data_IF_687563623081
#
_entry.id   IF_687563623081
#
_cell.length_a   1.000
_cell.length_b   1.000
_cell.length_c   1.000
_cell.angle_alpha   90.00
_cell.angle_beta   90.00
_cell.angle_gamma   90.00
#
_symmetry.space_group_name_H-M   'P 1'
#
loop_
_entity.id
_entity.type
_entity.pdbx_description
1 polymer ?
#
# COMPACT_ATOMS: atom_id res chain seq x y z
N UNK A 1 5.48 1.15 -8.83
CA UNK A 1 4.29 0.13 -8.74
C UNK A 1 5.11 -1.49 -8.44
N UNK A 2 4.17 -2.38 -7.85
CA UNK A 2 4.39 -3.84 -7.64
C UNK A 2 3.87 -4.94 -8.22
N UNK A 3 4.71 -6.07 -8.02
CA UNK A 3 4.42 -6.97 -8.93
C UNK A 3 4.46 -8.12 -8.55
N UNK A 4 3.34 -8.87 -8.57
CA UNK A 4 3.06 -10.41 -8.67
C UNK A 4 3.06 -11.29 -9.47
N UNK A 5 3.51 -12.59 -9.78
CA UNK A 5 3.33 -13.60 -10.24
C UNK A 5 3.54 -14.98 -10.02
N UNK A 6 2.47 -15.48 -11.04
CA UNK A 6 2.94 -17.02 -10.83
C UNK A 6 1.30 -17.61 -11.36
N UNK A 7 1.72 -19.40 -10.95
CA UNK A 7 0.33 -19.78 -11.56
C UNK A 7 -0.71 -19.65 -10.36
N UNK A 8 -1.63 -19.45 -11.37
CA UNK A 8 -2.94 -19.42 -10.48
C UNK A 8 -4.06 -20.83 -10.88
N UNK A 9 -3.82 -21.25 -9.61
CA UNK A 9 -4.28 -22.79 -8.97
C UNK A 9 -5.62 -22.84 -8.65
N UNK A 10 -6.19 -22.99 -10.03
CA UNK A 10 -7.54 -23.27 -9.82
C UNK A 10 -7.84 -24.88 -10.06
N UNK A 11 -6.98 -25.96 -10.79
CA UNK A 11 -7.62 -26.94 -10.88
C UNK A 11 -7.32 -27.57 -9.41
N UNK A 12 -5.38 -27.18 -8.64
CA UNK A 12 -5.43 -27.66 -7.30
C UNK A 12 -6.26 -27.72 -6.51
N UNK A 13 -6.76 -26.24 -6.25
CA UNK A 13 -8.08 -26.28 -5.71
C UNK A 13 -9.36 -26.37 -6.07
N UNK A 14 -10.25 -26.32 -6.81
CA UNK A 14 -11.20 -27.34 -7.75
C UNK A 14 -10.95 -29.00 -7.05
N UNK A 15 -9.82 -29.40 -7.01
CA UNK A 15 -9.70 -30.84 -7.22
C UNK A 15 -9.77 -30.98 -5.32
N UNK A 16 -9.04 -30.07 -4.51
CA UNK A 16 -9.21 -30.12 -2.98
C UNK A 16 -10.52 -29.75 -2.22
N UNK A 17 -11.06 -28.63 -3.35
CA UNK A 17 -12.29 -28.44 -2.72
C UNK A 17 -13.70 -29.09 -2.93
N UNK A 18 -13.27 -29.76 -3.90
CA UNK A 18 -14.51 -30.86 -4.73
C UNK A 18 -15.27 -30.34 -5.71
N UNK A 19 -14.52 -28.36 -6.44
CA UNK A 19 -15.96 -27.47 -7.08
C UNK A 19 -15.80 -27.97 -8.63
N UNK A 20 -16.86 -27.46 -9.40
CA UNK A 20 -16.57 -27.67 -10.42
C UNK A 20 -15.65 -26.97 -11.35
N UNK A 21 -14.56 -27.22 -11.51
CA UNK A 21 -13.33 -26.78 -12.48
C UNK A 21 -14.00 -25.26 -13.49
N UNK A 22 -14.61 -25.51 -14.01
CA UNK A 22 -14.60 -24.34 -15.08
C UNK A 22 -15.69 -23.57 -14.30
N UNK A 23 -16.73 -23.68 -14.00
CA UNK A 23 -17.38 -22.68 -13.34
C UNK A 23 -16.34 -22.02 -12.10
N UNK A 24 -15.57 -22.66 -11.36
CA UNK A 24 -14.27 -21.47 -10.63
C UNK A 24 -13.34 -20.70 -11.26
N UNK A 25 -13.32 -21.61 -12.57
CA UNK A 25 -12.49 -20.32 -13.57
C UNK A 25 -13.40 -19.37 -13.88
N UNK A 26 -14.50 -19.56 -14.43
CA UNK A 26 -15.16 -18.26 -14.88
C UNK A 26 -15.23 -17.44 -13.70
N UNK A 27 -15.39 -17.64 -12.44
CA UNK A 27 -15.91 -16.73 -11.05
C UNK A 27 -13.82 -16.33 -10.73
N UNK A 28 -13.47 -16.89 -11.16
CA UNK A 28 -11.78 -16.33 -10.89
C UNK A 28 -11.60 -15.30 -12.04
N UNK A 29 -11.63 -15.50 -13.31
CA UNK A 29 -11.16 -14.42 -14.05
C UNK A 29 -12.92 -13.65 -14.65
N UNK A 30 -13.58 -13.15 -13.90
CA UNK A 30 -14.26 -12.49 -13.81
C UNK A 30 -14.10 -10.74 -13.37
N UNK A 31 -13.78 -9.76 -14.57
CA UNK A 31 -13.38 -8.30 -14.47
C UNK A 31 -14.67 -7.55 -13.79
N UNK A 32 -14.15 -6.34 -12.85
CA UNK A 32 -15.02 -5.38 -12.12
C UNK A 32 -15.34 -4.60 -13.11
N UNK A 33 -13.75 -3.69 -13.72
CA UNK A 33 -14.67 -2.33 -14.53
C UNK A 33 -13.78 -2.95 -15.84
N UNK A 34 -12.37 -3.26 -16.26
CA UNK A 34 -11.62 -3.38 -16.91
C UNK A 34 -11.44 -4.91 -17.72
N UNK A 35 -11.99 -5.25 -18.53
CA UNK A 35 -12.22 -6.42 -19.77
C UNK A 35 -11.87 -5.98 -20.89
N UNK A 36 -10.76 -6.78 -21.30
CA UNK A 36 -9.98 -7.62 -21.84
C UNK A 36 -9.35 -8.89 -22.27
N UNK A 37 -10.11 -9.38 -21.80
CA UNK A 37 -9.98 -11.06 -21.77
C UNK A 37 -10.28 -11.56 -22.75
N UNK A 38 -9.66 -12.11 -23.71
CA UNK A 38 -9.83 -12.92 -25.07
C UNK A 38 -10.64 -14.40 -24.13
N UNK A 39 -11.80 -14.14 -24.27
CA UNK A 39 -13.00 -15.03 -23.69
C UNK A 39 -12.73 -16.65 -24.24
N UNK A 40 -12.59 -16.34 -25.70
CA UNK A 40 -12.60 -17.90 -26.18
C UNK A 40 -11.58 -18.25 -25.87
N UNK A 41 -9.89 -18.07 -26.33
CA UNK A 41 -8.92 -18.59 -25.69
C UNK A 41 -8.47 -19.15 -24.41
N UNK A 42 -9.40 -18.01 -23.40
CA UNK A 42 -9.40 -18.04 -22.39
C UNK A 42 -9.92 -19.50 -21.62
N UNK A 43 -11.43 -19.62 -22.20
CA UNK A 43 -12.17 -20.99 -22.06
C UNK A 43 -11.54 -22.16 -22.42
N UNK A 44 -10.83 -21.58 -23.65
CA UNK A 44 -9.84 -23.32 -24.38
C UNK A 44 -8.97 -23.70 -23.57
N UNK A 45 -8.49 -22.88 -22.81
CA UNK A 45 -7.25 -22.94 -21.62
C UNK A 45 -7.63 -23.73 -20.25
N UNK A 46 -8.70 -23.42 -19.85
CA UNK A 46 -9.29 -24.09 -18.67
C UNK A 46 -8.89 -26.10 -18.07
N UNK A 47 -8.73 -26.61 -19.07
CA UNK A 47 -8.64 -27.77 -19.14
C UNK A 47 -7.36 -28.35 -19.77
N UNK A 48 -6.98 -27.36 -20.80
CA UNK A 48 -5.50 -27.78 -21.24
C UNK A 48 -4.30 -27.55 -20.76
N UNK A 49 -4.12 -26.35 -19.87
CA UNK A 49 -3.01 -25.79 -19.03
C UNK A 49 -3.15 -24.59 -17.90
N UNK A 50 -1.94 -24.49 -17.37
CA UNK A 50 -2.33 -23.61 -15.92
C UNK A 50 -1.71 -22.23 -16.86
N UNK A 51 -2.93 -21.03 -16.02
CA UNK A 51 -2.96 -19.69 -16.26
C UNK A 51 -1.53 -19.39 -15.84
N UNK A 52 -0.72 -18.69 -16.11
CA UNK A 52 0.49 -17.49 -15.55
C UNK A 52 0.29 -16.27 -15.98
N UNK A 53 -0.02 -15.48 -14.67
CA UNK A 53 -0.63 -14.30 -14.24
C UNK A 53 0.50 -13.77 -13.67
N UNK A 54 0.75 -12.01 -14.63
CA UNK A 54 1.32 -11.19 -13.67
C UNK A 54 0.36 -10.15 -13.46
N UNK A 55 0.35 -9.63 -12.05
CA UNK A 55 -0.98 -8.64 -11.43
C UNK A 55 0.51 -7.46 -11.09
N UNK A 56 -0.31 -6.51 -11.34
CA UNK A 56 0.51 -5.19 -11.25
C UNK A 56 -0.50 -4.59 -10.22
N UNK A 57 0.25 -4.45 -9.13
CA UNK A 57 -0.50 -3.17 -7.99
C UNK A 57 -0.57 -1.97 -8.43
N UNK A 58 -1.41 -0.97 -8.62
CA UNK A 58 -1.49 0.27 -8.65
C UNK A 58 -0.78 0.73 -9.72
N UNK A 59 -1.21 0.44 -10.62
CA UNK A 59 -1.12 0.70 -12.58
C UNK A 59 -2.16 1.00 -12.58
N UNK A 60 -2.00 2.50 -13.77
CA UNK A 60 -2.67 3.70 -14.69
C UNK A 60 -3.37 2.81 -15.56
N UNK A 61 -4.75 2.84 -15.93
CA UNK A 61 -5.78 2.52 -17.18
C UNK A 61 -4.56 2.65 -18.44
N UNK A 62 -3.98 4.00 -18.32
CA UNK A 62 -3.41 4.15 -19.79
C UNK A 62 -2.04 3.31 -20.22
N UNK A 63 -1.35 3.06 -18.91
CA UNK A 63 -0.10 1.90 -19.32
C UNK A 63 -1.09 0.23 -19.50
N UNK A 64 -2.07 -0.08 -18.48
CA UNK A 64 -2.55 -1.17 -18.97
C UNK A 64 -2.91 -1.18 -20.39
N UNK A 65 -3.50 -0.37 -20.93
CA UNK A 65 -4.37 -0.27 -22.32
C UNK A 65 -3.15 0.06 -23.06
N UNK A 66 -2.00 0.21 -23.17
CA UNK A 66 -0.69 0.08 -23.79
C UNK A 66 -0.23 -1.27 -23.89
N UNK A 67 -0.10 -1.17 -22.48
CA UNK A 67 0.62 -3.15 -22.36
C UNK A 67 -0.34 -4.31 -22.74
N UNK A 68 -1.49 -4.35 -23.09
CA UNK A 68 -2.10 -4.79 -23.34
C UNK A 68 -2.42 -4.77 -25.20
N UNK A 69 -2.14 -3.12 -25.63
CA UNK A 69 -2.36 -3.45 -27.19
C UNK A 69 -0.95 -4.02 -27.58
N UNK A 70 0.46 -4.01 -26.84
CA UNK A 70 1.67 -4.65 -27.01
C UNK A 70 1.43 -6.00 -27.17
N UNK A 71 1.12 -6.41 -26.20
CA UNK A 71 1.32 -7.68 -25.95
C UNK A 71 -0.16 -8.62 -27.12
N UNK A 72 -1.08 -7.86 -27.51
CA UNK A 72 -2.07 -8.57 -28.10
C UNK A 72 -1.84 -9.77 -29.22
N UNK A 73 -0.60 -9.62 -29.89
CA UNK A 73 -0.40 -10.31 -30.87
C UNK A 73 0.47 -11.43 -30.33
N UNK A 74 0.73 -11.46 -29.12
CA UNK A 74 1.28 -12.27 -28.42
C UNK A 74 0.54 -13.51 -28.31
N UNK A 75 0.84 -14.78 -29.40
CA UNK A 75 -0.26 -15.87 -29.12
C UNK A 75 -0.81 -16.72 -27.89
N UNK A 76 0.19 -16.72 -26.82
CA UNK A 76 0.06 -17.17 -25.51
C UNK A 76 -1.05 -16.00 -24.87
N UNK A 77 -1.17 -14.64 -24.90
CA UNK A 77 -1.56 -13.96 -24.31
C UNK A 77 -3.07 -14.26 -24.04
N UNK A 78 -3.37 -14.04 -22.84
CA UNK A 78 -5.40 -14.46 -22.86
C UNK A 78 -5.78 -13.06 -22.65
N UNK A 79 -5.18 -12.09 -22.43
CA UNK A 79 -6.08 -10.97 -22.31
C UNK A 79 -5.44 -10.36 -20.99
N UNK A 80 -6.09 -9.22 -20.38
CA UNK A 80 -5.88 -8.16 -19.30
C UNK A 80 -7.43 -8.12 -18.72
N UNK A 81 -7.16 -8.23 -17.31
CA UNK A 81 -8.94 -7.76 -16.43
C UNK A 81 -8.29 -7.19 -15.11
N UNK A 82 -8.69 -6.18 -14.83
CA UNK A 82 -8.32 -5.50 -13.47
C UNK A 82 -9.00 -6.58 -12.14
N UNK A 83 -7.90 -6.07 -11.04
CA UNK A 83 -8.56 -7.12 -9.69
C UNK A 83 -8.87 -6.59 -8.88
N UNK A 84 -10.15 -7.32 -7.93
CA UNK A 84 -9.94 -6.20 -6.36
C UNK A 84 -10.49 -7.31 -5.40
N UNK A 85 -9.70 -7.20 -4.70
CA UNK A 85 -9.41 -7.60 -3.56
C UNK A 85 -10.87 -7.51 -2.29
N UNK A 86 -11.12 -6.61 -2.50
CA UNK A 86 -12.69 -7.29 -1.83
C UNK A 86 -13.81 -8.29 -2.23
N UNK A 87 -13.34 -8.48 -3.48
CA UNK A 87 -13.78 -10.19 -4.01
C UNK A 87 -12.72 -10.95 -3.23
N UNK A 88 -13.26 -12.12 -2.44
CA UNK A 88 -12.88 -13.16 -2.11
C UNK A 88 -12.44 -14.17 -2.60
N UNK A 89 -12.44 -14.37 -3.91
CA UNK A 89 -12.03 -14.91 -4.96
C UNK A 89 -10.90 -14.18 -5.77
N UNK A 90 -10.68 -13.34 -5.90
CA UNK A 90 -9.49 -12.55 -6.30
C UNK A 90 -8.46 -12.25 -5.29
N UNK A 91 -9.08 -11.88 -3.89
CA UNK A 91 -8.08 -12.16 -2.84
C UNK A 91 -7.10 -13.31 -3.13
N UNK A 92 -8.04 -14.76 -2.56
CA UNK A 92 -7.61 -15.88 -2.88
C UNK A 92 -6.42 -15.81 -3.97
N UNK A 93 -6.98 -15.92 -5.54
CA UNK A 93 -6.46 -16.52 -5.93
C UNK A 93 -5.39 -15.44 -6.78
N UNK A 94 -5.27 -14.10 -6.61
CA UNK A 94 -4.22 -13.38 -7.45
C UNK A 94 -3.81 -12.45 -6.09
N UNK A 95 -3.68 -12.39 -4.64
CA UNK A 95 -2.95 -11.76 -4.00
C UNK A 95 -2.32 -12.86 -2.82
N UNK A 96 -3.31 -14.32 -2.54
CA UNK A 96 -2.65 -15.28 -1.86
C UNK A 96 -2.10 -16.47 -2.63
N UNK A 97 -1.93 -16.44 -4.04
CA UNK A 97 -1.72 -17.19 -4.40
C UNK A 97 -0.39 -16.64 -5.42
N UNK A 98 -0.30 -15.55 -5.64
CA UNK A 98 0.62 -15.17 -6.60
C UNK A 98 2.12 -14.37 -5.89
N UNK A 99 3.38 -14.94 -6.02
CA UNK A 99 4.31 -14.34 -5.04
C UNK A 99 4.73 -13.32 -5.83
N UNK A 100 4.80 -12.28 -4.53
CA UNK A 100 5.21 -10.99 -5.10
C UNK A 100 6.76 -10.90 -5.20
N UNK A 101 7.26 -10.56 -6.65
CA UNK A 101 8.23 -10.23 -6.73
C UNK A 101 9.60 -9.38 -6.84
N UNK A 102 8.47 -8.34 -7.48
CA UNK A 102 9.20 -7.06 -8.38
C UNK A 102 8.56 -5.71 -7.71
N UNK A 103 9.64 -4.77 -7.69
CA UNK A 103 9.41 -3.28 -7.95
C UNK A 103 9.21 -2.65 -8.88
N UNK A 104 8.86 -1.94 -9.49
CA UNK A 104 9.03 -0.91 -10.89
C UNK A 104 8.80 0.54 -10.20
N UNK A 105 10.00 1.45 -10.33
CA UNK A 105 10.32 2.44 -10.01
C UNK A 105 11.22 3.72 -11.22
N UNK A 106 10.97 3.75 -12.01
CA UNK A 106 11.86 4.99 -13.05
C UNK A 106 12.60 3.93 -13.77
N UNK A 107 13.05 2.88 -14.48
CA UNK A 107 13.77 2.33 -15.34
C UNK A 107 14.74 1.50 -13.95
N UNK A 108 13.96 1.65 -12.73
CA UNK A 108 14.49 0.46 -11.44
C UNK A 108 13.64 -0.66 -11.74
N UNK A 109 14.62 -1.75 -11.06
CA UNK A 109 14.09 -2.78 -10.47
C UNK A 109 14.02 -3.09 -9.23
N UNK A 110 13.06 -3.36 -8.15
CA UNK A 110 13.98 -4.08 -6.86
C UNK A 110 13.30 -5.40 -6.90
N UNK A 111 14.62 -6.18 -7.09
CA UNK A 111 13.83 -7.79 -6.69
C UNK A 111 13.78 -7.85 -5.20
N UNK A 112 12.39 -8.40 -4.89
CA UNK A 112 12.27 -8.96 -3.78
C UNK A 112 12.41 -9.68 -3.22
N UNK A 113 13.12 -10.18 -1.64
CA UNK A 113 13.50 -11.34 -1.03
C UNK A 113 12.93 -11.32 0.65
N UNK A 114 12.45 -12.03 0.72
CA UNK A 114 12.10 -12.31 2.82
C UNK A 114 12.70 -12.79 3.57
N UNK A 115 12.72 -12.98 4.68
CA UNK A 115 13.29 -13.86 5.58
C UNK A 115 13.43 -15.40 5.37
N UNK A 116 14.57 -15.79 5.15
CA UNK A 116 14.58 -17.47 4.86
C UNK A 116 14.85 -18.27 3.07
N UNK A 117 14.94 -17.23 2.70
CA UNK A 117 14.92 -16.95 1.00
C UNK A 117 16.17 -17.53 0.70
N UNK A 118 16.27 -18.57 -0.04
CA UNK A 118 17.56 -19.45 -0.61
C UNK A 118 18.89 -18.08 -1.56
N UNK A 119 18.09 -17.39 -2.05
CA UNK A 119 18.49 -16.18 -2.63
C UNK A 119 17.86 -15.58 -3.53
N UNK A 120 18.10 -14.40 -4.42
CA UNK A 120 17.87 -13.94 -5.81
C UNK A 120 18.15 -14.91 -6.56
N UNK A 121 17.16 -14.76 -7.44
CA UNK A 121 17.17 -15.29 -9.04
C UNK A 121 18.44 -14.66 -10.07
N UNK A 122 19.65 -14.97 -9.61
CA UNK A 122 20.55 -13.97 -10.60
C UNK A 122 20.52 -13.86 -12.42
N UNK A 123 19.50 -14.79 -13.05
CA UNK A 123 19.36 -14.98 -13.83
C UNK A 123 18.46 -13.60 -14.16
N UNK A 124 17.65 -13.80 -13.68
CA UNK A 124 16.31 -12.89 -14.14
C UNK A 124 16.30 -11.66 -13.78
N UNK A 125 17.73 -11.20 -12.88
CA UNK A 125 18.30 -10.02 -12.46
C UNK A 125 19.08 -9.82 -13.88
N UNK A 126 19.76 -10.86 -14.56
CA UNK A 126 20.43 -10.43 -15.67
C UNK A 126 19.42 -9.70 -16.68
N UNK A 127 18.65 -10.53 -16.87
CA UNK A 127 17.68 -10.25 -17.83
C UNK A 127 16.89 -8.79 -17.88
N UNK A 128 16.70 -8.20 -16.67
CA UNK A 128 16.48 -7.06 -16.77
C UNK A 128 17.05 -6.07 -16.81
N UNK A 129 18.88 -6.36 -16.64
CA UNK A 129 19.99 -5.08 -16.92
C UNK A 129 19.83 -5.20 -18.26
N UNK A 130 19.90 -6.43 -19.12
CA UNK A 130 19.93 -6.73 -19.97
C UNK A 130 19.04 -5.99 -20.99
N UNK A 131 17.71 -5.69 -20.45
CA UNK A 131 16.47 -4.60 -21.01
C UNK A 131 16.72 -3.28 -20.65
N UNK A 132 17.70 -2.73 -20.10
CA UNK A 132 18.19 -1.91 -20.14
C UNK A 132 17.31 -1.05 -18.64
N UNK A 133 16.79 -2.03 -17.35
CA UNK A 133 17.03 -1.85 -16.12
C UNK A 133 17.94 -1.72 -14.90
N UNK A 134 17.54 -0.93 -14.09
CA UNK A 134 19.15 -1.35 -12.98
C UNK A 134 18.36 -2.40 -11.86
N UNK A 135 19.11 -3.18 -11.66
CA UNK A 135 18.63 -3.53 -10.33
C UNK A 135 18.96 -3.14 -9.11
N UNK A 136 18.10 -3.66 -7.91
CA UNK A 136 18.60 -3.84 -6.49
C UNK A 136 17.95 -4.90 -5.93
N UNK A 137 18.41 -5.05 -4.77
CA UNK A 137 17.49 -6.23 -3.76
C UNK A 137 16.89 -5.58 -2.86
N UNK A 138 15.57 -6.01 -2.76
CA UNK A 138 14.48 -5.60 -1.57
C UNK A 138 13.68 -6.26 -0.75
N UNK A 139 14.07 -5.88 1.12
CA UNK A 139 13.67 -6.66 1.70
C UNK A 139 12.18 -6.53 1.73
N UNK A 140 11.63 -7.98 1.38
CA UNK A 140 9.75 -7.24 2.00
C UNK A 140 9.56 -7.61 3.13
N UNK A 141 10.44 -7.96 4.18
CA UNK A 141 10.14 -8.21 5.14
C UNK A 141 8.96 -9.45 5.81
N UNK A 142 7.88 -8.97 6.44
CA UNK A 142 6.77 -10.58 6.92
C UNK A 142 6.02 -9.96 6.21
N UNK A 143 5.72 -9.07 5.16
CA UNK A 143 4.75 -9.17 4.35
C UNK A 143 4.52 -10.40 3.38
N UNK A 144 2.87 -10.56 3.45
CA UNK A 144 2.19 -11.75 2.59
C UNK A 144 3.01 -13.34 3.28
N UNK A 145 3.50 -12.72 4.35
CA UNK A 145 3.91 -14.31 5.77
C UNK A 145 2.82 -14.55 6.57
N UNK A 146 2.85 -15.37 7.10
CA UNK A 146 2.12 -15.50 8.61
C UNK A 146 1.63 -14.92 9.73
N UNK A 147 2.41 -13.56 9.47
CA UNK A 147 2.73 -12.74 10.39
C UNK A 147 1.51 -11.87 9.86
N UNK A 148 1.47 -11.50 8.10
CA UNK A 148 0.40 -10.55 7.36
C UNK A 148 -0.85 -10.42 7.97
N UNK A 149 -1.41 -10.01 9.07
CA UNK A 149 -2.92 -10.21 9.16
C UNK A 149 -3.36 -8.94 8.85
N UNK A 150 -3.08 -8.58 7.89
CA UNK A 150 -3.92 -7.76 6.56
C UNK A 150 -4.19 -7.88 5.27
N UNK A 151 -3.86 -9.12 5.19
CA UNK A 151 -4.61 -10.15 3.61
C UNK A 151 -5.76 -10.67 4.25
N UNK A 152 -7.25 -10.13 4.56
CA UNK A 152 -8.82 -10.06 4.37
C UNK A 152 -9.31 -9.48 3.83
N UNK A 153 -10.49 -10.02 3.51
CA UNK A 153 -11.72 -9.30 2.84
C UNK A 153 -12.16 -7.95 2.95
N UNK A 154 -12.46 -7.65 4.50
CA UNK A 154 -12.76 -6.75 4.98
C UNK A 154 -11.90 -5.48 5.31
N UNK A 155 -10.66 -5.78 5.28
CA UNK A 155 -9.38 -4.97 5.01
C UNK A 155 -9.35 -3.90 3.75
N UNK A 156 -9.72 -4.94 2.84
CA UNK A 156 -9.67 -4.27 0.93
C UNK A 156 -11.32 -3.75 0.87
N UNK A 157 -12.16 -3.96 2.15
CA UNK A 157 -13.91 -3.15 1.85
C UNK A 157 -13.58 -1.98 2.33
N UNK A 158 -12.60 -1.62 2.91
CA UNK A 158 -12.08 -1.01 4.08
C UNK A 158 -11.29 0.60 2.87
N UNK A 159 -10.59 -0.58 1.82
CA UNK A 159 -9.78 0.50 0.82
C UNK A 159 -10.42 0.86 0.20
N UNK A 160 -11.92 0.08 -0.58
CA UNK A 160 -12.80 0.44 -1.61
C UNK A 160 -13.65 1.64 -0.82
N UNK A 161 -14.08 1.60 0.51
CA UNK A 161 -14.84 2.67 1.17
C UNK A 161 -14.06 4.05 1.09
N UNK A 162 -12.48 3.34 1.13
CA UNK A 162 -11.96 4.97 1.34
C UNK A 162 -11.50 5.69 0.32
N UNK A 163 -11.51 5.01 -0.87
CA UNK A 163 -11.69 5.12 -2.34
C UNK A 163 -12.66 5.82 -2.73
N UNK A 164 -13.72 5.09 -2.54
CA UNK A 164 -15.03 6.19 -3.05
C UNK A 164 -15.27 7.42 -1.82
N UNK A 165 -15.31 7.63 -0.48
CA UNK A 165 -15.28 8.37 -0.02
C UNK A 165 -14.32 9.82 -0.06
N UNK A 166 -12.26 9.59 -0.96
CA UNK A 166 -12.07 10.28 -1.15
C UNK A 166 -12.50 11.32 -2.78
N UNK A 167 -12.96 10.31 -3.63
CA UNK A 167 -13.35 10.53 -4.89
C UNK A 167 -14.35 11.86 -4.88
N UNK A 168 -15.75 10.97 -3.38
CA UNK A 168 -16.68 11.79 -3.61
C UNK A 168 -16.35 13.51 -2.97
N UNK A 169 -15.68 13.32 -2.42
CA UNK A 169 -15.16 14.72 -1.37
C UNK A 169 -14.53 15.44 -2.34
N UNK A 170 -13.37 15.08 -3.32
CA UNK A 170 -12.40 15.73 -3.60
C UNK A 170 -12.23 15.70 -4.96
N UNK A 171 -13.27 15.20 -5.85
CA UNK A 171 -13.04 14.39 -7.24
C UNK A 171 -12.10 13.79 -7.66
N UNK A 172 -11.86 13.39 -8.82
CA UNK A 172 -10.79 13.03 -9.82
C UNK A 172 -9.25 13.77 -9.51
N UNK A 173 -8.99 14.70 -8.87
CA UNK A 173 -8.52 16.08 -8.62
C UNK A 173 -6.93 15.52 -7.51
N UNK A 174 -7.50 14.04 -6.86
CA UNK A 174 -6.35 13.40 -6.17
C UNK A 174 -6.14 12.07 -6.73
N UNK A 175 -4.92 11.19 -6.81
CA UNK A 175 -4.65 10.23 -6.98
C UNK A 175 -4.96 9.02 -6.01
N UNK A 176 -5.86 9.16 -5.24
CA UNK A 176 -6.38 8.02 -4.14
C UNK A 176 -5.83 6.50 -4.20
N UNK A 177 -5.62 6.16 -5.37
CA UNK A 177 -4.66 5.17 -5.44
C UNK A 177 -3.42 4.95 -5.04
N UNK A 178 -2.66 6.10 -5.49
CA UNK A 178 -1.45 5.89 -5.81
C UNK A 178 -1.23 6.46 -3.92
N UNK A 179 -2.13 7.24 -3.15
CA UNK A 179 -2.17 7.38 -1.90
C UNK A 179 -2.70 5.95 -1.10
N UNK A 180 -3.24 5.31 -1.04
CA UNK A 180 -3.89 3.69 -0.65
C UNK A 180 -1.96 3.30 -0.45
N UNK A 181 -1.87 2.93 -2.41
CA UNK A 181 -0.65 1.89 -2.35
C UNK A 181 0.41 2.42 -1.50
N UNK A 182 0.21 3.69 -1.14
CA UNK A 182 1.88 4.22 -0.18
C UNK A 182 1.45 4.22 1.04
N UNK A 183 0.47 4.16 1.76
CA UNK A 183 0.08 3.98 3.46
C UNK A 183 0.29 2.53 3.36
N UNK A 184 -0.86 1.61 2.65
CA UNK A 184 -0.30 0.76 2.69
C UNK A 184 0.74 0.05 2.60
N UNK A 185 1.91 0.59 2.15
CA UNK A 185 3.07 0.12 1.84
C UNK A 185 3.95 0.69 3.07
N UNK A 186 3.77 1.75 3.77
CA UNK A 186 4.62 1.68 5.38
C UNK A 186 3.84 1.50 6.08
N UNK A 187 2.86 1.14 6.56
CA UNK A 187 1.93 0.64 7.74
C UNK A 187 0.52 0.45 7.01
N UNK A 188 -0.14 -0.83 7.50
CA UNK A 188 -1.37 -0.87 7.22
C UNK A 188 -2.55 -0.10 8.42
N UNK A 189 -1.75 -0.20 9.87
CA UNK A 189 -2.31 0.61 10.62
C UNK A 189 -2.76 2.28 10.37
N UNK A 190 -1.41 2.59 9.78
CA UNK A 190 -1.34 3.81 9.42
C UNK A 190 -2.38 4.74 8.23
N UNK A 191 -2.90 3.42 7.55
CA UNK A 191 -4.15 3.16 6.43
C UNK A 191 -5.28 3.52 7.09
N UNK A 192 -5.43 2.55 8.33
CA UNK A 192 -6.47 2.28 9.04
C UNK A 192 -7.49 3.44 9.52
N UNK A 193 -6.18 4.18 10.62
CA UNK A 193 -6.16 5.75 11.17
C UNK A 193 -6.63 6.56 9.99
N UNK A 194 -5.95 6.79 8.87
CA UNK A 194 -6.45 7.74 7.75
C UNK A 194 -8.08 7.23 7.57
N UNK A 195 -8.33 5.99 7.14
CA UNK A 195 -9.69 5.89 6.69
C UNK A 195 -10.74 5.75 7.75
N UNK A 196 -10.28 5.70 8.28
CA UNK A 196 -11.10 5.96 9.98
C UNK A 196 -11.28 7.38 9.89
N UNK A 197 -9.99 8.42 10.14
CA UNK A 197 -10.66 9.50 9.82
C UNK A 197 -11.56 10.64 8.84
N UNK A 198 -11.12 9.61 7.93
CA UNK A 198 -11.99 10.07 6.51
C UNK A 198 -13.34 9.49 6.70
N UNK A 199 -13.67 8.67 7.40
CA UNK A 199 -15.16 8.19 7.17
C UNK A 199 -15.92 9.19 8.59
N UNK A 200 -15.10 9.43 9.58
CA UNK A 200 -15.47 10.72 10.86
C UNK A 200 -16.19 11.99 9.67
N UNK A 201 -14.91 12.36 8.86
CA UNK A 201 -15.25 13.65 8.10
C UNK A 201 -16.59 13.48 7.10
N UNK A 202 -16.73 12.00 6.37
CA UNK A 202 -17.69 11.60 5.37
C UNK A 202 -19.22 12.28 6.41
N UNK A 203 -18.92 11.35 7.25
CA UNK A 203 -20.42 11.37 8.42
C UNK A 203 -20.79 12.98 8.85
N UNK A 204 -19.77 13.74 8.79
CA UNK A 204 -20.25 14.91 9.78
C UNK A 204 -21.07 15.69 9.04
N UNK A 205 -21.87 15.89 9.73
CA UNK A 205 -22.90 17.59 9.73
C UNK A 205 -22.96 18.77 10.50
N UNK A 206 -22.49 18.42 11.67
CA UNK A 206 -22.40 19.53 12.60
C UNK A 206 -20.87 19.70 13.21
N UNK A 207 -20.73 21.12 13.28
CA UNK A 207 -19.66 21.70 13.66
C UNK A 207 -19.29 20.68 14.36
N UNK A 208 -19.12 19.74 15.47
CA UNK A 208 -18.81 19.05 16.43
C UNK A 208 -18.32 17.67 16.31
N UNK A 209 -18.83 17.23 14.40
CA UNK A 209 -18.42 16.70 13.79
C UNK A 209 -17.40 16.85 13.20
N UNK A 210 -17.59 18.29 12.61
CA UNK A 210 -16.45 18.28 12.17
C UNK A 210 -14.95 19.06 13.08
N UNK A 211 -15.00 19.27 14.05
CA UNK A 211 -14.19 18.96 15.37
C UNK A 211 -13.59 17.77 15.75
N UNK A 212 -14.71 16.44 15.64
CA UNK A 212 -14.07 15.36 15.78
C UNK A 212 -13.24 14.98 14.79
N UNK A 213 -13.77 14.90 13.40
CA UNK A 213 -13.19 14.70 12.29
C UNK A 213 -11.87 15.50 12.32
N UNK A 214 -11.33 16.83 12.70
CA UNK A 214 -9.77 17.61 12.94
C UNK A 214 -9.68 16.46 14.16
N UNK A 215 -9.75 16.22 14.83
CA UNK A 215 -8.92 15.66 16.13
C UNK A 215 -8.57 14.57 15.71
N UNK A 216 -9.55 13.15 14.74
CA UNK A 216 -9.27 12.11 13.93
C UNK A 216 -7.69 12.51 13.12
N UNK A 217 -7.86 13.54 12.46
CA UNK A 217 -6.72 14.16 11.32
C UNK A 217 -5.71 14.02 12.42
N UNK A 218 -5.55 15.02 13.53
CA UNK A 218 -4.21 14.96 14.34
C UNK A 218 -3.88 13.71 14.59
N UNK A 219 -4.81 12.85 15.30
CA UNK A 219 -4.22 11.77 15.78
C UNK A 219 -3.29 10.75 15.01
N UNK A 220 -4.10 10.89 13.40
CA UNK A 220 -3.31 10.37 12.38
C UNK A 220 -1.82 10.71 12.29
N UNK A 221 -1.84 12.14 12.18
CA UNK A 221 -0.37 13.16 12.09
C UNK A 221 0.53 12.53 13.63
N UNK A 222 0.03 12.54 14.71
CA UNK A 222 0.84 11.66 15.74
C UNK A 222 1.51 10.24 15.49
N UNK A 223 0.60 9.38 14.69
CA UNK A 223 0.65 8.19 14.64
C UNK A 223 2.12 8.21 13.25
N UNK A 224 1.56 8.92 12.25
CA UNK A 224 2.59 9.67 11.50
C UNK A 224 4.03 9.61 11.58
N UNK A 225 4.01 10.68 12.53
CA UNK A 225 5.11 11.07 13.08
C UNK A 225 6.08 10.10 14.06
N UNK A 226 5.27 8.55 15.01
CA UNK A 226 5.88 8.18 15.25
C UNK A 226 6.19 6.97 14.65
N UNK A 227 5.51 6.74 13.70
CA UNK A 227 6.23 5.96 12.21
C UNK A 227 7.61 6.85 11.44
N UNK A 228 7.35 7.56 11.48
CA UNK A 228 8.32 8.25 10.64
C UNK A 228 9.63 8.82 11.57
N UNK A 229 9.44 8.62 12.55
CA UNK A 229 10.89 9.16 13.82
C UNK A 229 10.16 9.26 15.54
N UNK A 230 10.44 7.87 15.81
CA UNK A 230 10.19 7.23 17.09
C UNK A 230 10.59 8.42 17.96
N UNK A 231 9.36 8.59 19.22
CA UNK A 231 10.11 9.57 20.14
C UNK A 231 11.34 9.07 20.92
N UNK A 232 11.79 10.27 20.95
CA UNK A 232 13.56 10.13 22.00
C UNK A 232 13.29 10.94 23.04
N UNK A 233 14.38 10.72 24.02
CA UNK A 233 14.38 11.49 25.09
C UNK A 233 15.74 12.91 24.74
N UNK A 234 16.50 12.44 23.81
CA UNK A 234 17.60 13.20 23.41
C UNK A 234 17.06 13.94 22.36
N UNK A 235 17.40 15.49 22.41
CA UNK A 235 17.00 16.54 21.45
C UNK A 235 17.69 16.13 20.03
N UNK A 236 16.92 16.34 19.07
CA UNK A 236 17.58 16.84 17.52
C UNK A 236 17.61 17.96 17.56
N UNK A 237 18.95 18.04 16.91
CA UNK A 237 19.16 20.04 16.57
C UNK A 237 18.35 20.74 17.44
N UNK A 238 18.94 20.65 18.74
CA UNK A 238 18.21 21.29 19.71
C UNK A 238 17.17 21.34 20.04
N UNK A 239 15.88 21.00 19.26
CA UNK A 239 14.82 20.20 19.46
C UNK A 239 13.91 19.59 20.23
N UNK A 240 13.33 19.83 21.06
CA UNK A 240 12.72 17.98 21.88
C UNK A 240 11.60 17.64 21.05
N UNK A 241 12.31 16.19 20.94
CA UNK A 241 11.46 15.34 19.94
C UNK A 241 10.75 13.67 20.54
N UNK A 242 10.23 14.32 22.13
CA UNK A 242 9.88 13.10 22.90
C UNK A 242 8.15 13.10 22.02
N UNK A 243 7.63 12.26 22.94
CA UNK A 243 6.22 11.98 22.27
C UNK A 243 5.11 13.01 22.37
N UNK A 244 4.88 13.74 22.98
CA UNK A 244 4.27 15.33 22.71
C UNK A 244 4.59 16.32 21.25
N UNK A 245 6.07 16.03 21.13
CA UNK A 245 6.17 16.79 20.09
C UNK A 245 6.08 16.11 18.46
N UNK A 246 5.33 15.41 18.19
CA UNK A 246 4.91 15.16 17.40
C UNK A 246 5.46 15.80 15.97
N UNK A 247 5.39 16.71 16.50
CA UNK A 247 5.49 17.73 14.89
C UNK A 247 6.90 18.29 14.38
N UNK A 248 7.81 18.30 15.77
CA UNK A 248 9.40 18.58 15.80
C UNK A 248 9.57 17.00 15.02
N UNK A 249 9.05 15.63 15.60
CA UNK A 249 9.50 14.93 14.73
C UNK A 249 9.38 14.46 13.33
N UNK A 250 7.87 15.06 12.68
CA UNK A 250 8.14 15.17 11.62
C UNK A 250 8.91 15.90 10.73
N UNK A 251 9.27 17.53 11.27
CA UNK A 251 10.22 17.85 11.02
C UNK A 251 12.06 17.69 10.88
N UNK A 252 12.13 16.79 11.79
CA UNK A 252 13.51 15.85 12.16
C UNK A 252 13.24 14.90 10.74
N UNK A 253 13.00 14.29 10.82
CA UNK A 253 12.20 13.24 9.58
C UNK A 253 12.54 14.21 8.04
N UNK A 254 11.89 14.83 7.67
CA UNK A 254 12.10 15.85 6.44
C UNK A 254 13.55 16.34 6.68
N UNK A 255 14.02 17.03 7.55
CA UNK A 255 15.17 17.38 7.65
C UNK A 255 16.62 16.34 7.41
N UNK A 256 16.25 15.45 7.59
CA UNK A 256 17.48 13.76 7.47
C UNK A 256 17.05 13.75 5.92
N UNK A 257 15.86 13.15 5.56
CA UNK A 257 15.71 12.61 4.19
C UNK A 257 16.03 13.79 3.21
N UNK A 258 15.85 14.70 3.12
CA UNK A 258 16.33 15.54 2.25
C UNK A 258 17.61 16.16 2.36
N UNK A 259 18.42 16.37 3.34
CA UNK A 259 19.74 16.07 3.47
C UNK A 259 20.54 14.92 2.61
N UNK A 260 20.02 13.76 3.20
CA UNK A 260 20.60 12.78 2.43
C UNK A 260 20.51 12.87 0.82
N UNK A 261 19.41 13.13 0.54
CA UNK A 261 18.66 13.04 -1.16
C UNK A 261 18.84 14.39 -1.73
N UNK A 262 19.84 15.41 -0.77
CA UNK A 262 19.74 16.74 -1.85
C UNK A 262 18.66 17.56 -1.88
N UNK A 263 17.80 17.07 -1.74
CA UNK A 263 16.77 17.96 -1.61
C UNK A 263 15.98 19.22 -1.04
N UNK A 264 15.57 20.01 -2.01
CA UNK A 264 15.81 21.36 -1.57
C UNK A 264 14.38 21.78 -0.90
N UNK A 265 13.05 20.77 -0.62
CA UNK A 265 11.98 20.52 -0.35
C UNK A 265 11.45 20.79 1.61
N UNK A 266 13.05 20.94 1.62
CA UNK A 266 12.64 21.00 3.78
C UNK A 266 11.93 22.32 3.83
N UNK A 267 12.05 23.52 3.46
CA UNK A 267 11.13 24.28 3.97
C UNK A 267 9.84 24.25 3.52
N UNK A 268 9.64 24.13 2.46
CA UNK A 268 8.14 23.57 1.88
C UNK A 268 7.26 22.59 2.70
N UNK A 269 8.20 21.47 2.48
CA UNK A 269 7.22 20.51 3.67
C UNK A 269 7.21 20.54 4.87
N UNK A 270 8.11 21.38 5.37
CA UNK A 270 8.34 21.78 6.59
C UNK A 270 7.04 22.83 6.93
N UNK A 271 6.84 23.94 5.96
CA UNK A 271 6.11 25.20 6.19
C UNK A 271 4.45 24.48 5.95
N UNK A 272 4.22 23.29 5.20
CA UNK A 272 3.11 22.57 5.11
C UNK A 272 2.70 21.67 6.08
N UNK A 273 3.83 21.20 6.97
CA UNK A 273 3.37 20.36 8.34
C UNK A 273 2.99 21.25 9.09
N UNK A 274 3.68 22.81 9.15
CA UNK A 274 3.53 23.43 10.58
C UNK A 274 2.02 24.01 10.13
N UNK A 275 1.44 24.23 8.64
CA UNK A 275 -0.07 24.30 8.34
C UNK A 275 -0.83 23.46 8.90
N UNK A 276 -1.03 22.18 8.34
CA UNK A 276 -1.42 21.34 9.01
C UNK A 276 -1.81 20.62 10.36
N UNK A 277 -0.39 21.08 11.10
CA UNK A 277 -0.70 20.83 11.98
C UNK A 277 -1.62 21.90 12.69
N UNK A 278 -1.75 23.17 12.44
CA UNK A 278 -2.31 24.19 13.00
C UNK A 278 -3.90 23.78 12.37
N UNK A 279 -4.05 23.59 11.33
CA UNK A 279 -5.53 23.39 11.21
C UNK A 279 -6.53 22.07 11.76
N UNK A 280 -5.62 21.05 11.95
CA UNK A 280 -6.61 20.13 12.62
C UNK A 280 -5.95 20.12 14.30
N UNK A 281 -4.99 21.47 14.87
CA UNK A 281 -5.18 21.63 16.23
C UNK A 281 -6.26 22.96 16.50
N UNK A 282 -6.61 23.91 15.29
CA UNK A 282 -7.51 24.83 15.24
C UNK A 282 -8.74 24.24 15.47
N UNK A 283 -8.95 22.99 14.64
CA UNK A 283 -10.47 22.35 14.51
C UNK A 283 -11.43 22.07 15.80
N UNK A 284 -10.16 22.32 17.14
CA UNK A 284 -10.66 21.85 18.32
C UNK A 284 -10.85 23.26 18.91
N UNK A 285 -10.63 24.17 18.58
CA UNK A 285 -10.91 25.91 19.46
C UNK A 285 -11.79 26.62 18.55
N UNK A 286 -12.07 26.44 17.25
CA UNK A 286 -12.87 27.45 16.19
C UNK A 286 -13.76 27.00 15.65
N UNK A 287 -14.74 26.72 15.81
CA UNK A 287 -16.44 25.97 14.73
C UNK A 287 -15.79 26.05 13.62
N UNK A 288 -14.92 24.84 13.08
CA UNK A 288 -14.24 24.69 11.70
C UNK A 288 -15.39 24.63 10.60
N UNK A 289 -14.86 25.63 9.54
CA UNK A 289 -16.03 25.17 8.47
C UNK A 289 -16.27 23.85 7.82
N UNK A 290 -17.20 22.90 7.20
CA UNK A 290 -16.98 21.59 6.54
C UNK A 290 -15.40 21.86 5.42
N UNK A 291 -15.97 22.99 4.92
CA UNK A 291 -14.92 23.10 3.61
C UNK A 291 -13.44 23.26 4.15
N UNK A 292 -13.03 24.08 5.27
CA UNK A 292 -11.49 24.25 5.49
C UNK A 292 -11.19 22.72 6.21
N UNK A 293 -12.26 21.68 6.52
CA UNK A 293 -11.64 20.25 7.10
C UNK A 293 -11.41 19.70 6.08
N UNK A 294 -12.34 19.78 5.40
CA UNK A 294 -12.25 18.48 4.11
C UNK A 294 -10.54 19.62 3.10
N UNK A 295 -10.77 20.44 2.98
CA UNK A 295 -9.71 20.99 2.49
C UNK A 295 -7.87 20.68 3.34
N UNK A 296 -8.30 20.79 4.47
CA UNK A 296 -7.08 20.27 5.37
C UNK A 296 -6.86 18.74 5.13
N UNK A 297 -7.54 17.64 5.34
CA UNK A 297 -7.69 16.51 4.59
C UNK A 297 -7.11 16.28 3.20
N UNK A 298 -7.66 16.85 2.14
CA UNK A 298 -7.26 16.54 0.66
C UNK A 298 -5.29 16.74 0.89
N UNK A 299 -5.08 17.97 1.38
CA UNK A 299 -3.71 18.64 1.61
C UNK A 299 -2.66 17.76 2.34
N UNK A 300 -3.40 17.22 3.78
CA UNK A 300 -2.93 16.24 4.01
C UNK A 300 -1.97 15.13 3.10
N UNK A 301 -3.14 14.31 2.34
CA UNK A 301 -3.17 13.42 1.85
C UNK A 301 -1.65 13.87 0.78
N UNK A 302 -2.26 14.92 -0.06
CA UNK A 302 -0.86 15.30 -1.11
C UNK A 302 0.04 15.34 -0.48
N UNK A 303 0.49 15.87 0.79
CA UNK A 303 1.48 15.82 1.63
C UNK A 303 2.16 14.64 2.36
N UNK A 304 1.54 13.55 2.55
CA UNK A 304 1.87 12.48 2.78
C UNK A 304 2.86 11.59 1.67
N UNK A 305 2.04 12.39 0.26
CA UNK A 305 2.46 11.28 -0.99
C UNK A 305 4.02 12.02 -0.90
N UNK A 306 4.23 13.05 -0.72
CA UNK A 306 5.24 14.63 -1.42
C UNK A 306 6.66 14.05 -0.04
N UNK A 307 5.96 13.53 1.22
CA UNK A 307 7.03 13.06 2.58
C UNK A 307 7.13 11.88 2.40
N UNK A 308 6.50 10.71 1.21
CA UNK A 308 7.34 9.71 1.11
C UNK A 308 7.84 9.75 -0.23
N UNK A 309 7.76 10.88 -0.73
CA UNK A 309 9.12 10.51 -2.36
C UNK A 309 9.90 11.38 -2.12
N UNK A 310 10.34 12.47 -0.50
CA UNK A 310 11.52 12.21 0.04
C UNK A 310 12.49 11.02 -0.79
N UNK A 311 12.33 10.32 0.00
CA UNK A 311 12.98 9.02 -0.02
C UNK A 311 12.15 7.56 0.25
N UNK A 312 11.53 7.14 -0.64
CA UNK A 312 10.82 5.82 -0.90
C UNK A 312 11.38 4.73 0.04
N UNK A 313 12.73 4.65 -0.38
CA UNK A 313 13.58 3.45 0.68
C UNK A 313 13.46 3.77 1.97
N UNK A 314 13.77 4.88 2.42
CA UNK A 314 14.13 4.93 4.07
C UNK A 314 12.87 4.94 4.65
N UNK A 315 12.01 5.38 4.22
CA UNK A 315 10.76 5.00 4.78
C UNK A 315 10.13 3.75 4.96
N UNK A 316 10.07 2.69 4.05
CA UNK A 316 9.51 1.47 4.04
C UNK A 316 10.58 0.89 5.37
N UNK A 317 9.54 0.50 6.22
CA UNK A 317 10.12 -0.62 7.67
C UNK A 317 9.33 -2.12 7.37
N UNK A 318 9.72 -2.80 6.64
CA UNK A 318 8.45 -3.90 6.41
C UNK A 318 8.42 -4.89 7.70
N UNK A 319 9.17 -4.75 8.43
CA UNK A 319 9.15 -5.25 9.40
C UNK A 319 8.66 -4.68 10.72
N UNK A 320 8.22 -3.27 10.69
CA UNK A 320 7.60 -2.66 12.15
C UNK A 320 6.43 -2.65 11.99
N UNK A 321 5.82 -3.21 10.57
CA UNK A 321 3.89 -3.31 10.64
C UNK A 321 3.70 -4.24 11.41
N UNK A 322 4.33 -5.20 11.53
CA UNK A 322 4.33 -6.74 12.42
C UNK A 322 5.13 -6.91 13.74
N UNK A 323 5.47 -5.75 13.79
CA UNK A 323 6.74 -6.32 15.28
C UNK A 323 5.69 -6.96 16.12
N UNK A 324 4.38 -6.85 16.64
CA UNK A 324 3.74 -7.21 17.36
C UNK A 324 3.49 -8.90 17.62
N UNK A 325 2.64 -9.31 16.01
CA UNK A 325 2.96 -10.76 15.97
C UNK A 325 4.49 -11.13 16.14
N UNK A 326 5.49 -10.62 15.50
CA UNK A 326 6.66 -10.92 15.49
C UNK A 326 7.46 -11.03 16.87
N UNK A 327 6.52 -10.17 17.77
CA UNK A 327 7.45 -10.13 19.24
C UNK A 327 6.34 -11.29 19.83
N UNK A 328 5.11 -11.61 19.60
CA UNK A 328 4.54 -12.55 20.53
C UNK A 328 5.13 -14.02 19.90
N UNK A 329 5.26 -14.22 18.57
CA UNK A 329 5.90 -15.77 18.23
C UNK A 329 7.50 -15.59 18.73
N UNK A 330 8.09 -14.89 18.67
CA UNK A 330 9.19 -14.69 19.45
C UNK A 330 9.02 -15.55 21.20
N UNK A 331 8.25 -14.38 21.55
CA UNK A 331 7.57 -14.86 23.46
C UNK A 331 7.27 -16.42 23.48
N UNK A 332 6.55 -16.52 22.54
CA UNK A 332 5.73 -17.73 22.75
C UNK A 332 7.02 -19.26 22.56
N UNK A 333 8.16 -18.65 21.58
CA UNK A 333 8.74 -20.16 21.08
C UNK A 333 10.16 -19.79 22.67
N UNK A 334 10.51 -18.67 22.70
CA UNK A 334 11.61 -18.78 24.47
C UNK A 334 10.58 -19.16 25.69
N UNK A 335 9.35 -18.89 25.93
CA UNK A 335 8.68 -19.42 26.74
C UNK A 335 8.93 -21.17 26.91
N UNK A 336 8.36 -21.53 25.23
CA UNK A 336 8.70 -23.29 25.26
C UNK A 336 9.92 -23.34 25.38
N UNK A 337 10.83 -22.70 25.16
CA UNK A 337 12.41 -23.47 25.21
C UNK A 337 12.73 -23.30 26.95
N UNK A 338 12.12 -22.20 27.82
CA UNK A 338 12.39 -22.65 29.37
C UNK A 338 11.57 -23.44 30.13
N UNK A 339 10.87 -24.33 29.34
CA UNK A 339 9.59 -25.34 30.15
C UNK A 339 10.64 -26.92 29.69
N UNK A 340 11.69 -26.81 28.96
CA UNK A 340 12.35 -28.04 29.05
C UNK A 340 13.81 -27.91 29.39
#
# INVERSE_FOLDING_TARGET
MRISIGDVLTYSDAVKYRLDHTKLCLKVYKPDLLNQLNTEKLKGTFNMATIYCLLFKNMELSTAQEMHKALSSFAPYLGSMDVKFSNPIHLHFFRECLVESYRLEFGKVSLFYSMGDEGVDLEIQKLFEQSGFSTKLEDIGARGTIFDNFDYVKHFERIDSFEKIFTSLFGSNIDTANIVYYLEELHPKLFDALSAAARTLDRAETEEDFAQAALSGRRFLEQFADYLFPAQDKPFRERQVGKTQYKNRIWAYITIECEKTNSNSITELGKETDRLVNLFNAGLHASPSKEKVQKAFCDLVKWIADIIQINPSSVRKPYLAYENELNEFLNEILNNHSAT
#
